data_IF_635864511814
#
_entry.id   IF_635864511814
#
_cell.length_a   1.000
_cell.length_b   1.000
_cell.length_c   1.000
_cell.angle_alpha   90.00
_cell.angle_beta   90.00
_cell.angle_gamma   90.00
#
_symmetry.space_group_name_H-M   'P 1'
#
loop_
_entity.id
_entity.type
_entity.pdbx_description
1 polymer ?
#
# COMPACT_ATOMS: atom_id res chain seq x y z
N UNK A 1 8.26 2.12 -13.33
CA UNK A 1 7.39 0.85 -13.93
C UNK A 1 8.03 0.21 -14.21
N UNK A 2 8.03 -1.22 -14.53
CA UNK A 2 8.98 -1.78 -15.52
C UNK A 2 8.44 -1.96 -17.34
N UNK A 3 9.02 -1.14 -17.62
CA UNK A 3 9.05 -0.72 -19.23
C UNK A 3 10.15 -2.07 -19.50
N UNK A 4 9.42 -2.72 -20.41
CA UNK A 4 10.43 -3.75 -21.33
C UNK A 4 10.06 -3.65 -22.30
N UNK A 5 10.84 -3.91 -23.59
CA UNK A 5 10.55 -4.33 -24.99
C UNK A 5 10.78 -5.84 -24.98
N UNK A 6 8.94 -6.29 -25.57
CA UNK A 6 8.87 -7.62 -25.63
C UNK A 6 9.84 -8.08 -26.53
N UNK A 7 9.71 -9.29 -27.18
CA UNK A 7 10.17 -10.32 -28.71
C UNK A 7 10.01 -9.94 -30.14
N UNK A 8 8.80 -9.14 -29.75
CA UNK A 8 9.06 -8.37 -31.24
C UNK A 8 8.94 -6.92 -31.26
N UNK A 9 9.55 -6.50 -30.28
CA UNK A 9 10.49 -4.97 -30.38
C UNK A 9 9.12 -3.81 -29.86
N UNK A 10 8.08 -4.69 -29.20
CA UNK A 10 6.79 -3.37 -28.67
C UNK A 10 7.22 -3.25 -27.47
N UNK A 11 6.85 -2.01 -26.66
CA UNK A 11 7.07 -1.31 -25.23
C UNK A 11 5.56 -1.94 -24.59
N UNK A 12 6.29 -3.32 -23.60
CA UNK A 12 5.24 -3.88 -22.59
C UNK A 12 5.05 -3.33 -21.49
N UNK A 13 4.61 -4.04 -20.71
CA UNK A 13 4.49 -3.84 -19.60
C UNK A 13 3.92 -4.71 -18.81
N UNK A 14 4.09 -6.33 -17.68
CA UNK A 14 3.64 -7.18 -17.20
C UNK A 14 3.51 -6.83 -16.43
N UNK A 15 3.04 -5.38 -15.43
CA UNK A 15 2.85 -5.16 -13.63
C UNK A 15 1.42 -5.76 -13.95
N UNK A 16 1.47 -6.26 -13.04
CA UNK A 16 -0.22 -6.42 -12.77
C UNK A 16 -0.57 -5.10 -12.03
N UNK A 17 -0.49 -5.16 -10.50
CA UNK A 17 -0.09 -4.25 -9.94
C UNK A 17 0.83 -3.52 -8.95
N UNK A 18 0.43 -2.55 -8.01
CA UNK A 18 1.55 -2.93 -7.14
C UNK A 18 1.53 -2.02 -5.53
N UNK A 19 1.75 -2.94 -4.59
CA UNK A 19 1.41 -2.45 -3.48
C UNK A 19 2.31 -1.43 -3.03
N UNK A 20 1.62 -0.02 -2.66
CA UNK A 20 2.52 0.93 -2.35
C UNK A 20 2.61 1.21 -0.76
N UNK A 21 3.70 1.55 -0.36
CA UNK A 21 4.48 1.38 1.36
C UNK A 21 4.46 2.72 1.34
N UNK A 22 3.53 4.07 1.74
CA UNK A 22 3.85 5.64 1.88
C UNK A 22 5.21 5.97 2.77
N UNK A 23 6.12 5.51 2.57
CA UNK A 23 7.68 5.71 3.26
C UNK A 23 7.48 7.57 2.70
N UNK A 24 6.99 7.87 1.67
CA UNK A 24 7.18 9.10 1.51
C UNK A 24 6.31 9.91 2.67
N UNK A 25 4.86 9.95 2.70
CA UNK A 25 4.26 9.98 4.05
C UNK A 25 4.70 10.17 5.47
N UNK A 26 5.50 9.50 5.47
CA UNK A 26 6.36 8.49 6.61
C UNK A 26 7.24 9.87 7.01
N UNK A 27 8.39 9.99 5.84
CA UNK A 27 8.95 11.05 5.99
C UNK A 27 8.60 12.04 6.12
N UNK A 28 7.82 12.74 5.45
CA UNK A 28 7.30 14.09 5.26
C UNK A 28 6.73 14.60 6.85
N UNK A 29 5.97 13.44 7.00
CA UNK A 29 5.59 13.57 8.94
C UNK A 29 6.19 13.36 9.52
N UNK A 30 7.12 12.87 9.73
CA UNK A 30 8.49 13.12 10.32
C UNK A 30 9.07 14.60 10.66
N UNK A 31 9.75 14.76 9.06
CA UNK A 31 10.16 16.24 8.97
C UNK A 31 9.28 16.95 9.49
N UNK A 32 8.01 17.43 9.05
CA UNK A 32 7.27 18.37 9.66
C UNK A 32 7.05 18.08 11.40
N UNK A 33 7.10 16.77 12.07
CA UNK A 33 6.74 17.01 13.37
C UNK A 33 8.45 17.58 14.07
N UNK A 34 9.59 17.63 13.66
CA UNK A 34 10.96 17.41 13.45
C UNK A 34 11.09 19.21 13.41
N UNK A 35 10.16 19.72 12.60
CA UNK A 35 10.57 21.24 12.32
C UNK A 35 9.91 21.80 13.25
N UNK A 36 8.37 21.34 13.51
CA UNK A 36 7.64 22.03 14.89
C UNK A 36 7.98 21.65 15.98
N UNK A 37 9.31 21.30 16.26
CA UNK A 37 9.94 20.83 17.68
C UNK A 37 8.87 19.82 18.33
N UNK A 38 8.45 18.63 17.73
CA UNK A 38 7.45 17.58 18.69
C UNK A 38 8.46 16.65 17.37
N UNK A 39 9.45 16.54 17.25
CA UNK A 39 10.21 14.84 16.97
C UNK A 39 9.94 14.39 18.24
N UNK A 40 9.33 12.94 17.29
CA UNK A 40 9.20 11.67 18.56
C UNK A 40 9.86 10.83 18.73
N UNK A 41 11.14 11.54 19.52
CA UNK A 41 12.10 10.62 19.96
C UNK A 41 11.50 9.09 20.49
N UNK A 42 12.00 7.42 20.40
CA UNK A 42 11.55 6.79 20.76
C UNK A 42 10.40 6.29 21.16
N UNK A 43 9.49 6.55 19.54
CA UNK A 43 8.07 6.39 19.70
C UNK A 43 8.29 5.54 18.58
N UNK A 44 7.29 4.50 18.25
CA UNK A 44 6.66 3.86 17.35
C UNK A 44 5.72 4.16 16.81
N UNK A 45 5.72 4.19 14.93
CA UNK A 45 4.78 4.85 14.41
C UNK A 45 4.38 3.96 13.55
N UNK A 46 2.88 3.28 13.41
CA UNK A 46 2.26 2.81 12.56
C UNK A 46 1.68 3.26 11.36
N UNK A 47 1.77 2.83 10.23
CA UNK A 47 1.44 3.42 8.69
C UNK A 47 0.24 2.36 8.52
N UNK A 48 -0.91 2.18 8.78
CA UNK A 48 -1.51 1.39 8.02
C UNK A 48 -2.31 1.14 6.53
N UNK A 49 -3.15 0.52 6.92
CA UNK A 49 -4.14 0.80 5.63
C UNK A 49 -5.12 1.61 5.47
N UNK A 50 -5.47 2.07 6.73
CA UNK A 50 -6.22 3.19 7.82
C UNK A 50 -5.04 4.61 6.92
N UNK A 51 -5.37 5.57 6.48
CA UNK A 51 -4.43 6.72 5.83
C UNK A 51 -3.31 6.62 5.39
N UNK A 52 -3.25 5.55 4.28
CA UNK A 52 -2.83 4.83 3.36
C UNK A 52 -1.15 5.49 3.63
N UNK A 53 -0.87 4.74 4.59
CA UNK A 53 0.36 3.79 5.06
C UNK A 53 1.07 2.84 3.90
N UNK A 54 0.09 1.77 3.65
CA UNK A 54 0.14 1.25 2.58
C UNK A 54 -0.90 0.58 2.28
N UNK A 55 -1.59 0.55 0.77
CA UNK A 55 -2.13 0.36 -0.18
C UNK A 55 -1.96 -0.08 -1.67
N UNK A 56 -2.68 -0.35 -2.54
CA UNK A 56 -2.62 -1.08 -3.76
C UNK A 56 -3.08 -0.43 -4.56
N UNK A 57 -2.51 -0.17 -6.12
CA UNK A 57 -2.85 0.69 -7.19
C UNK A 57 -3.67 -0.29 -7.81
N UNK A 58 -4.75 0.24 -8.85
CA UNK A 58 -5.37 -0.30 -10.04
C UNK A 58 -4.33 -0.80 -10.62
N UNK A 59 -3.58 -0.41 -11.42
CA UNK A 59 -2.59 -1.20 -12.37
C UNK A 59 -3.60 -1.49 -13.67
N UNK A 60 -3.38 -2.62 -13.84
CA UNK A 60 -3.65 -3.49 -14.98
C UNK A 60 -5.04 -4.43 -14.44
N UNK A 61 -5.46 -4.37 -13.49
CA UNK A 61 -6.54 -4.72 -12.56
C UNK A 61 -7.91 -4.62 -13.25
N UNK A 62 -8.55 -5.41 -13.90
CA UNK A 62 -10.09 -5.10 -14.35
C UNK A 62 -10.95 -4.39 -13.39
N UNK A 63 -12.26 -4.27 -13.70
CA UNK A 63 -12.96 -3.21 -12.96
C UNK A 63 -13.87 -4.20 -12.21
N UNK A 64 -14.25 -5.21 -12.35
CA UNK A 64 -14.85 -6.25 -11.56
C UNK A 64 -14.15 -6.37 -10.49
N UNK A 65 -13.18 -7.19 -10.48
CA UNK A 65 -11.78 -7.79 -9.52
C UNK A 65 -11.49 -6.04 -8.93
N UNK A 66 -11.56 -4.87 -9.12
CA UNK A 66 -10.97 -3.64 -8.40
C UNK A 66 -11.79 -3.32 -7.66
N UNK A 67 -13.63 -4.02 -8.05
CA UNK A 67 -14.47 -3.44 -6.81
C UNK A 67 -14.53 -4.13 -5.71
N UNK A 68 -14.08 -5.42 -5.91
CA UNK A 68 -13.49 -6.64 -4.84
C UNK A 68 -12.55 -6.25 -4.27
N UNK A 69 -11.75 -5.82 -4.64
CA UNK A 69 -10.04 -5.10 -3.60
C UNK A 69 -10.67 -4.15 -3.01
N UNK A 70 -11.41 -3.15 -3.42
CA UNK A 70 -11.76 -2.16 -2.71
C UNK A 70 -12.92 -2.11 -1.68
N UNK A 71 -13.72 -3.70 -2.02
CA UNK A 71 -14.98 -3.85 -0.93
C UNK A 71 -13.92 -4.50 -0.33
N UNK A 72 -12.71 -5.48 0.19
CA UNK A 72 -12.44 -5.61 0.79
C UNK A 72 -11.41 -4.94 1.62
N UNK A 73 -10.88 -3.63 0.87
CA UNK A 73 -10.35 -2.64 1.68
C UNK A 73 -11.07 -2.34 2.52
N UNK A 74 -12.40 -2.36 2.01
CA UNK A 74 -13.61 -0.97 3.32
C UNK A 74 -13.69 -2.53 4.08
N UNK A 75 -13.78 -3.51 4.36
CA UNK A 75 -13.89 -4.60 5.49
C UNK A 75 -12.63 -5.07 6.56
N UNK A 76 -11.58 -4.52 5.75
CA UNK A 76 -10.54 -4.59 6.73
C UNK A 76 -10.52 -3.23 7.67
N UNK A 77 -10.81 -2.42 7.03
CA UNK A 77 -10.79 -1.08 7.81
C UNK A 77 -12.13 -0.87 8.95
N UNK A 78 -13.33 -1.79 8.81
CA UNK A 78 -14.22 -1.77 9.65
C UNK A 78 -13.69 -2.78 10.18
N UNK A 79 -12.88 -3.50 10.34
CA UNK A 79 -12.38 -4.86 11.36
C UNK A 79 -13.34 -6.13 11.12
N UNK A 80 -14.45 -6.23 9.95
CA UNK A 80 -15.29 -7.43 9.87
C UNK A 80 -13.51 -8.23 8.95
N UNK A 81 -12.35 -7.80 8.46
CA UNK A 81 -11.87 -9.00 7.92
C UNK A 81 -10.34 -8.62 9.14
N UNK A 82 -10.04 -9.65 9.34
CA UNK A 82 -8.78 -9.50 10.36
C UNK A 82 -7.65 -10.30 9.78
N UNK A 83 -6.75 -8.99 9.03
CA UNK A 83 -5.32 -9.84 8.94
C UNK A 83 -5.00 -10.28 9.84
N UNK A 84 -4.44 -11.82 9.55
CA UNK A 84 -2.95 -12.27 10.16
C UNK A 84 -1.51 -11.56 9.90
N UNK A 85 -1.16 -11.87 11.05
CA UNK A 85 0.72 -10.80 10.90
C UNK A 85 1.72 -12.51 10.09
N UNK A 86 0.82 -13.33 10.55
CA UNK A 86 2.29 -14.18 10.35
C UNK A 86 1.60 -15.66 9.48
N UNK A 87 1.73 -16.10 8.47
CA UNK A 87 1.30 -17.40 7.77
C UNK A 87 0.62 -18.44 9.04
N UNK A 88 1.33 -18.77 10.03
CA UNK A 88 1.21 -19.52 11.39
C UNK A 88 -0.24 -18.92 11.47
N UNK A 89 -0.50 -18.17 11.18
CA UNK A 89 -1.95 -17.42 12.22
C UNK A 89 -3.11 -17.62 11.18
N UNK A 90 -2.92 -18.28 10.04
CA UNK A 90 -3.64 -18.61 9.33
C UNK A 90 -4.42 -19.90 9.51
N UNK A 91 -6.02 -20.05 10.28
CA UNK A 91 -6.85 -20.93 10.45
C UNK A 91 -7.21 -21.47 8.83
#
# INVERSE_FOLDING_TARGET
>A
MGNYTSKDGKKSNFVLTSVLKGLDVAVERLAEKAYQGKFPGGKHFVYTLEGNGVSVTKGKIDSKTWTKVQNARKQILAGKIKVADSVSDLK
#
